data_IF_999479620096
#
_entry.id   IF_999479620096
#
_cell.length_a   1.000
_cell.length_b   1.000
_cell.length_c   1.000
_cell.angle_alpha   90.00
_cell.angle_beta   90.00
_cell.angle_gamma   90.00
#
_symmetry.space_group_name_H-M   'P 1'
#
loop_
_entity.id
_entity.type
_entity.pdbx_description
1 polymer ?
#
# COMPACT_ATOMS: atom_id res chain seq x y z
N UNK A 1 19.06 8.46 -14.77
CA UNK A 1 17.19 7.67 -14.18
C UNK A 1 16.81 8.84 -13.21
N UNK A 2 15.38 9.12 -13.44
CA UNK A 2 15.05 10.14 -12.97
C UNK A 2 15.07 10.21 -11.28
N UNK A 3 15.33 11.11 -10.70
CA UNK A 3 15.80 10.93 -8.90
C UNK A 3 14.02 11.84 -8.52
N UNK A 4 13.80 11.64 -7.13
CA UNK A 4 12.42 12.14 -6.25
C UNK A 4 12.91 13.74 -6.64
N UNK A 5 11.84 13.69 -6.46
CA UNK A 5 12.12 15.58 -6.27
C UNK A 5 12.62 15.99 -5.32
N UNK A 6 12.95 17.14 -5.17
CA UNK A 6 13.39 17.95 -3.95
C UNK A 6 12.63 18.07 -2.52
N UNK A 7 13.33 17.84 -1.41
CA UNK A 7 12.43 18.05 -0.40
C UNK A 7 11.44 18.98 -0.05
N UNK A 8 10.57 18.81 0.37
CA UNK A 8 9.74 19.77 0.89
C UNK A 8 8.70 19.56 1.97
N UNK A 9 8.11 20.42 2.63
CA UNK A 9 7.41 20.62 4.03
C UNK A 9 5.77 20.36 3.55
N UNK A 10 5.66 19.91 4.46
CA UNK A 10 3.93 19.82 4.41
C UNK A 10 3.61 21.42 4.90
N UNK A 11 2.49 21.95 3.85
CA UNK A 11 1.76 23.28 4.26
C UNK A 11 0.55 23.36 5.36
N UNK A 12 0.05 22.14 4.64
CA UNK A 12 -1.27 21.59 6.24
C UNK A 12 -0.68 20.56 6.50
N UNK A 13 -1.21 20.43 7.87
CA UNK A 13 -0.77 19.37 9.16
C UNK A 13 -2.38 19.33 9.54
N UNK A 14 -3.45 18.24 9.43
CA UNK A 14 -4.48 18.23 10.44
C UNK A 14 -4.95 16.67 10.52
N UNK A 15 -5.76 16.59 11.51
CA UNK A 15 -6.31 15.55 12.04
C UNK A 15 -7.93 15.07 11.83
N UNK A 16 -7.83 13.99 11.08
CA UNK A 16 -9.70 13.31 11.00
C UNK A 16 -10.34 13.01 12.28
N UNK A 17 -10.69 13.76 13.27
CA UNK A 17 -11.67 12.62 14.31
C UNK A 17 -12.46 11.89 13.69
N UNK A 18 -12.70 10.60 14.44
CA UNK A 18 -13.60 9.80 14.28
C UNK A 18 -14.73 9.36 15.47
N UNK A 19 -15.72 9.01 15.03
CA UNK A 19 -16.60 8.52 16.20
C UNK A 19 -15.80 7.43 16.61
N UNK A 20 -15.33 6.66 15.94
CA UNK A 20 -14.68 5.05 16.06
C UNK A 20 -13.75 4.83 17.20
N UNK A 21 -13.11 6.40 18.05
CA UNK A 21 -12.21 6.11 18.55
C UNK A 21 -10.86 6.29 18.06
N UNK A 22 -10.71 6.89 16.39
CA UNK A 22 -9.57 6.87 15.45
C UNK A 22 -9.04 8.37 15.26
N UNK A 23 -8.06 8.73 15.66
CA UNK A 23 -7.35 10.08 14.86
C UNK A 23 -6.16 9.76 13.67
N UNK A 24 -7.04 9.91 12.77
CA UNK A 24 -6.90 9.88 11.33
C UNK A 24 -6.05 11.08 10.88
N UNK A 25 -4.44 10.81 10.83
CA UNK A 25 -3.24 11.87 10.47
C UNK A 25 -3.41 11.84 9.43
N UNK A 26 -3.10 13.37 8.68
CA UNK A 26 -3.10 13.84 7.24
C UNK A 26 -2.80 15.01 6.83
N UNK A 27 -2.18 15.04 5.82
CA UNK A 27 -0.78 16.13 5.56
C UNK A 27 -1.36 16.81 3.97
N UNK A 28 -0.95 18.02 3.55
CA UNK A 28 -0.82 18.24 2.14
C UNK A 28 0.24 19.31 1.84
N UNK A 29 1.28 19.08 0.98
CA UNK A 29 2.42 19.93 0.70
C UNK A 29 1.84 19.99 -1.58
N UNK A 30 3.18 20.75 -1.61
CA UNK A 30 3.57 21.07 -2.94
C UNK A 30 2.45 22.51 -3.42
N UNK A 31 1.44 22.23 -4.58
CA UNK A 31 0.92 23.33 -5.16
C UNK A 31 -0.52 23.49 -4.49
N UNK A 32 -0.97 24.44 -4.09
CA UNK A 32 -2.19 24.28 -3.15
C UNK A 32 -3.29 23.91 -4.58
N UNK A 33 -3.13 24.77 -5.36
CA UNK A 33 -3.95 25.08 -6.69
C UNK A 33 -3.88 23.98 -7.33
N UNK A 34 -2.97 22.81 -7.28
CA UNK A 34 -2.50 21.81 -8.40
C UNK A 34 -3.53 20.52 -8.30
N UNK A 35 -3.06 19.53 -9.13
CA UNK A 35 -3.90 18.19 -9.43
C UNK A 35 -3.82 17.43 -8.14
N UNK A 36 -5.13 17.22 -7.69
CA UNK A 36 -4.69 17.01 -6.67
C UNK A 36 -5.11 14.94 -6.19
N UNK A 37 -3.67 14.83 -5.82
CA UNK A 37 -3.31 13.21 -5.62
C UNK A 37 -2.93 12.91 -4.24
N UNK A 38 -4.10 11.46 -3.73
CA UNK A 38 -4.29 10.96 -2.79
C UNK A 38 -2.71 10.01 -2.70
N UNK A 39 -2.41 9.62 -1.93
CA UNK A 39 -1.64 8.69 -1.45
C UNK A 39 -1.88 7.57 -0.67
N UNK A 40 -1.58 6.04 -0.91
CA UNK A 40 -2.45 4.98 -0.05
C UNK A 40 -0.90 4.22 0.18
N UNK A 41 -0.42 4.48 1.22
CA UNK A 41 0.58 3.94 1.70
C UNK A 41 0.60 2.52 2.04
N UNK A 42 1.46 1.33 2.12
CA UNK A 42 1.18 -0.16 2.24
C UNK A 42 1.29 -0.43 3.54
N UNK A 43 1.60 -2.23 3.56
CA UNK A 43 1.69 -2.46 4.62
C UNK A 43 0.82 -3.94 4.42
N UNK A 44 -0.43 -4.07 5.47
CA UNK A 44 -1.34 -2.69 6.10
C UNK A 44 -0.45 -2.38 6.85
N UNK A 45 -0.53 -1.00 7.56
CA UNK A 45 0.41 -0.75 8.52
C UNK A 45 1.56 0.19 8.48
N UNK A 46 2.21 0.48 7.44
CA UNK A 46 3.81 1.19 7.67
C UNK A 46 3.25 2.78 7.92
N UNK A 47 2.32 3.43 7.40
CA UNK A 47 2.43 4.56 7.50
C UNK A 47 3.00 5.64 6.08
N UNK A 48 3.19 6.82 5.92
CA UNK A 48 3.41 7.53 5.09
C UNK A 48 4.72 8.13 5.63
N UNK A 49 5.86 8.27 4.86
CA UNK A 49 6.99 9.62 5.57
C UNK A 49 7.10 10.64 4.34
N UNK A 50 7.89 11.25 4.74
CA UNK A 50 8.25 13.01 3.75
C UNK A 50 8.77 12.27 2.51
N UNK A 51 9.37 11.60 2.34
CA UNK A 51 9.83 10.92 1.02
C UNK A 51 8.78 10.74 0.11
N UNK A 52 7.30 10.69 0.78
CA UNK A 52 5.80 10.15 -0.04
C UNK A 52 5.64 11.34 -0.72
N UNK A 53 6.08 12.03 -0.21
CA UNK A 53 5.68 13.47 -1.21
C UNK A 53 6.43 13.64 -2.31
N UNK A 54 7.56 13.55 -2.16
CA UNK A 54 8.43 13.91 -3.50
C UNK A 54 8.52 12.95 -4.56
N UNK A 55 7.53 11.85 -4.79
CA UNK A 55 6.78 11.61 -6.26
C UNK A 55 6.47 12.41 -6.72
N UNK A 56 5.70 13.32 -6.68
CA UNK A 56 5.37 14.33 -7.36
C UNK A 56 5.71 15.53 -7.37
N UNK A 57 5.31 16.06 -8.71
CA UNK A 57 6.32 17.32 -9.08
C UNK A 57 5.80 18.37 -8.59
N UNK A 58 6.22 19.06 -7.32
CA UNK A 58 5.47 20.09 -6.29
C UNK A 58 4.77 21.28 -7.30
N UNK A 59 5.00 21.39 -8.19
CA UNK A 59 4.37 22.79 -8.67
C UNK A 59 3.46 22.44 -9.47
N UNK A 60 2.83 21.13 -9.67
CA UNK A 60 1.94 20.25 -10.42
C UNK A 60 0.86 19.78 -9.76
N UNK A 61 1.35 19.35 -8.40
CA UNK A 61 -0.18 18.64 -7.44
C UNK A 61 0.42 19.21 -6.14
N UNK A 62 -1.00 19.14 -6.08
CA UNK A 62 -1.25 19.06 -4.58
C UNK A 62 -1.32 17.77 -3.68
N UNK A 63 -0.38 17.49 -3.00
CA UNK A 63 -0.47 15.93 -2.61
C UNK A 63 -1.18 15.93 -1.45
N UNK A 64 -1.85 14.78 -1.05
CA UNK A 64 -2.41 14.52 -0.01
C UNK A 64 -1.80 13.11 0.55
N UNK A 65 -1.24 13.34 2.08
CA UNK A 65 -0.23 11.74 2.68
C UNK A 65 -1.31 11.97 3.73
N UNK A 66 -1.93 10.23 4.11
CA UNK A 66 -2.31 10.36 5.30
C UNK A 66 -1.83 8.83 5.74
N UNK A 67 -2.43 8.61 6.95
CA UNK A 67 -1.76 7.54 7.75
C UNK A 67 -2.79 6.55 8.40
N UNK A 68 -3.47 5.64 7.53
CA UNK A 68 -3.88 4.38 8.04
C UNK A 68 -4.51 4.52 9.20
N UNK A 69 -5.85 4.29 9.26
CA UNK A 69 -6.05 4.12 11.17
C UNK A 69 -5.12 3.21 11.81
N UNK A 70 -4.91 2.99 12.96
CA UNK A 70 -3.75 2.38 14.16
C UNK A 70 -2.35 2.88 13.27
N UNK A 71 -2.13 3.51 12.68
CA UNK A 71 -0.85 3.12 11.82
C UNK A 71 -0.09 4.66 12.06
N UNK A 72 1.42 4.28 12.48
CA UNK A 72 2.10 5.64 12.26
C UNK A 72 2.22 7.12 13.39
N UNK A 73 1.64 7.89 12.59
CA UNK A 73 1.42 9.48 13.27
C UNK A 73 -0.69 8.98 13.44
N UNK A 74 -1.32 8.32 13.06
CA UNK A 74 -2.68 8.51 12.96
C UNK A 74 -2.84 7.63 14.63
N UNK A 75 -3.51 7.61 15.66
CA UNK A 75 -3.61 7.27 17.13
C UNK A 75 -4.99 6.68 17.38
N UNK A 76 -4.86 6.00 18.16
CA UNK A 76 -4.30 4.70 18.72
C UNK A 76 -3.51 4.13 17.69
N UNK A 77 -2.01 3.92 17.87
CA UNK A 77 -0.86 3.01 17.50
C UNK A 77 -1.71 1.78 17.47
N UNK A 78 -1.74 0.89 16.54
CA UNK A 78 -2.23 -0.70 17.02
C UNK A 78 -3.27 -0.96 17.07
N UNK A 79 -4.76 0.25 17.48
CA UNK A 79 -6.09 -0.63 17.24
C UNK A 79 -6.13 -0.82 16.74
N UNK A 80 -6.73 -1.83 16.48
CA UNK A 80 -8.16 -2.80 15.41
C UNK A 80 -9.46 -3.00 15.17
N UNK A 81 -9.72 -2.33 16.85
CA UNK A 81 -11.32 -2.25 17.11
C UNK A 81 -12.01 -0.74 16.03
N UNK A 82 -12.78 -1.26 15.13
CA UNK A 82 -13.06 -0.08 14.12
C UNK A 82 -12.04 -0.16 13.27
N UNK A 83 -11.35 -0.86 13.01
CA UNK A 83 -10.06 -1.15 11.69
C UNK A 83 -10.36 -1.96 10.63
N UNK A 84 -11.54 -1.91 9.89
CA UNK A 84 -11.58 -2.93 8.58
C UNK A 84 -11.14 -1.86 7.23
N UNK A 85 -11.30 -2.13 6.34
CA UNK A 85 -11.26 -1.63 4.75
C UNK A 85 -11.93 -0.76 4.28
N UNK A 86 -13.15 -1.30 4.90
CA UNK A 86 -14.54 0.00 4.63
C UNK A 86 -14.55 1.33 5.30
N UNK A 87 -13.70 0.73 7.12
CA UNK A 87 -13.72 1.71 7.91
C UNK A 87 -12.65 2.72 6.88
N UNK A 88 -11.62 2.33 6.59
CA UNK A 88 -10.23 3.50 5.83
C UNK A 88 -11.03 4.17 4.64
N UNK A 89 -11.65 3.73 3.75
CA UNK A 89 -12.42 3.93 2.25
C UNK A 89 -13.19 5.13 3.03
N UNK A 90 -14.24 4.54 4.10
CA UNK A 90 -14.88 5.93 4.79
C UNK A 90 -13.84 6.94 5.08
N UNK A 91 -13.05 6.78 5.73
CA UNK A 91 -11.89 8.12 6.52
C UNK A 91 -11.69 8.55 5.38
N UNK A 92 -11.07 8.10 3.90
CA UNK A 92 -10.68 9.13 2.80
C UNK A 92 -11.33 9.91 2.12
N UNK A 93 -13.02 9.45 1.80
CA UNK A 93 -13.99 10.05 1.58
C UNK A 93 -14.43 11.42 2.39
N UNK A 94 -14.21 10.81 4.27
CA UNK A 94 -13.79 12.61 4.95
C UNK A 94 -12.95 13.14 4.33
N UNK A 95 -11.74 12.38 4.80
CA UNK A 95 -10.73 13.62 3.94
C UNK A 95 -10.65 14.06 2.94
N UNK A 96 -11.40 13.73 1.99
CA UNK A 96 -11.87 14.32 0.25
C UNK A 96 -12.80 15.78 0.93
N UNK A 97 -14.15 15.08 1.25
CA UNK A 97 -15.28 16.29 1.76
C UNK A 97 -14.26 17.37 2.52
N UNK A 98 -13.82 16.83 3.47
CA UNK A 98 -13.13 18.10 4.77
C UNK A 98 -11.72 18.83 3.43
N UNK A 99 -11.50 18.54 3.03
CA UNK A 99 -10.68 19.15 1.56
C UNK A 99 -10.95 19.77 0.64
N UNK A 100 -12.52 20.02 0.71
CA UNK A 100 -13.47 20.30 -0.54
C UNK A 100 -13.02 19.77 -1.73
N UNK A 101 -12.58 18.69 -1.92
CA UNK A 101 -11.65 18.15 -3.45
C UNK A 101 -13.10 17.35 -4.13
N UNK A 102 -13.20 17.51 -5.34
CA UNK A 102 -14.43 17.16 -6.14
C UNK A 102 -14.06 15.85 -6.15
N UNK A 103 -12.74 15.75 -7.04
CA UNK A 103 -11.95 14.38 -7.73
C UNK A 103 -10.37 14.24 -7.24
N UNK A 104 -10.14 13.40 -7.11
CA UNK A 104 -8.60 13.29 -7.55
C UNK A 104 -8.04 12.07 -7.91
N UNK A 105 -6.61 12.33 -8.20
CA UNK A 105 -5.64 11.40 -8.56
C UNK A 105 -5.67 10.16 -7.64
N UNK A 106 -5.50 8.97 -7.97
CA UNK A 106 -5.27 7.91 -6.81
C UNK A 106 -4.06 7.65 -6.84
N UNK A 107 -3.00 7.30 -5.94
CA UNK A 107 -1.48 6.50 -5.70
C UNK A 107 -1.35 6.02 -4.49
N UNK A 108 -1.39 4.49 -5.57
CA UNK A 108 -1.62 3.30 -4.24
C UNK A 108 -0.07 2.22 -4.58
N UNK A 109 0.54 1.80 -3.72
CA UNK A 109 1.64 0.64 -3.47
C UNK A 109 1.46 -0.16 -2.45
N UNK A 110 1.32 -1.34 -3.01
CA UNK A 110 1.56 -3.19 -2.56
C UNK A 110 -0.20 -2.98 -1.45
N UNK A 111 -0.22 -3.07 -0.43
CA UNK A 111 -1.53 -2.97 0.05
C UNK A 111 -2.22 -1.43 -0.29
N UNK A 112 -1.34 -0.57 -0.59
CA UNK A 112 -2.15 0.64 -1.38
C UNK A 112 -3.02 0.66 -2.54
N UNK A 113 -2.44 0.23 -2.98
CA UNK A 113 -2.62 -0.35 -4.51
C UNK A 113 -4.61 -1.25 -4.15
N UNK A 114 -4.87 -1.60 -3.34
CA UNK A 114 -5.63 -2.26 -2.97
C UNK A 114 -7.04 -1.94 -2.69
N UNK A 115 -6.21 -0.65 -1.62
CA UNK A 115 -7.22 0.82 -1.14
C UNK A 115 -7.58 1.18 -2.17
N UNK A 116 -6.61 1.68 -3.08
CA UNK A 116 -6.79 2.30 -4.31
C UNK A 116 -8.02 2.01 -5.53
N UNK A 117 -7.94 0.70 -5.65
CA UNK A 117 -8.66 -0.24 -6.35
C UNK A 117 -10.10 -0.18 -5.99
N UNK A 118 -10.18 -0.05 -4.69
CA UNK A 118 -12.03 -0.45 -3.78
C UNK A 118 -12.08 0.54 -3.77
N UNK A 119 -11.37 2.31 -3.60
CA UNK A 119 -12.16 3.48 -3.82
C UNK A 119 -12.52 3.68 -4.95
N UNK A 120 -11.78 3.21 -6.20
CA UNK A 120 -12.34 3.25 -7.44
C UNK A 120 -13.52 2.77 -7.64
N UNK A 121 -13.58 1.89 -6.69
CA UNK A 121 -14.75 0.83 -6.91
C UNK A 121 -16.09 1.42 -6.92
N UNK A 122 -16.15 1.99 -5.46
CA UNK A 122 -17.29 2.51 -4.52
C UNK A 122 -17.28 3.81 -4.82
N UNK A 123 -16.38 5.07 -5.11
CA UNK A 123 -16.30 6.15 -5.09
C UNK A 123 -15.82 6.65 -6.57
N UNK A 124 -16.23 5.83 -7.66
CA UNK A 124 -16.60 6.02 -9.02
C UNK A 124 -16.20 7.36 -9.92
N UNK A 125 -17.18 7.92 -9.23
CA UNK A 125 -17.56 9.90 -9.60
C UNK A 125 -16.27 10.70 -8.91
N UNK A 126 -15.66 10.10 -8.06
CA UNK A 126 -14.22 10.99 -7.47
C UNK A 126 -12.76 11.08 -8.00
N UNK A 127 -12.65 10.02 -9.10
CA UNK A 127 -12.05 9.67 -9.46
C UNK A 127 -11.06 10.38 -10.51
N UNK A 128 -10.09 11.31 -10.90
CA UNK A 128 -9.75 11.59 -12.23
C UNK A 128 -8.82 10.39 -12.94
N UNK A 129 -7.53 9.73 -12.09
CA UNK A 129 -6.71 8.91 -13.01
C UNK A 129 -5.80 7.70 -11.49
N UNK A 130 -5.50 6.92 -11.75
CA UNK A 130 -5.34 5.91 -11.02
C UNK A 130 -3.86 5.41 -11.20
N UNK A 131 -2.84 5.61 -10.56
CA UNK A 131 -1.75 4.75 -10.67
C UNK A 131 -1.12 3.63 -9.64
N UNK A 132 -0.80 2.35 -10.00
CA UNK A 132 -0.39 1.60 -8.99
C UNK A 132 0.98 0.99 -8.99
N UNK A 133 1.87 0.63 -7.84
CA UNK A 133 2.78 0.36 -7.33
C UNK A 133 2.35 -1.24 -7.27
N UNK A 134 3.47 -2.26 -7.60
CA UNK A 134 3.71 -3.47 -7.20
C UNK A 134 2.14 -4.27 -6.22
N UNK A 135 1.42 -3.83 -7.24
CA UNK A 135 -0.19 -4.05 -6.95
C UNK A 135 -0.11 -5.31 -6.45
N UNK A 136 -0.79 -5.46 -5.12
CA UNK A 136 -1.68 -6.67 -3.99
C UNK A 136 -3.41 -6.92 -4.69
N UNK A 137 -3.60 -7.99 -4.53
CA UNK A 137 -5.00 -8.00 -4.72
C UNK A 137 -5.68 -8.33 -3.87
N UNK A 138 -4.85 -9.25 -2.57
CA UNK A 138 -5.39 -9.65 -1.23
C UNK A 138 -6.57 -10.54 -1.45
N UNK A 139 -6.14 -11.99 -2.71
CA UNK A 139 -6.16 -12.52 -2.94
C UNK A 139 -5.62 -13.50 -2.29
N UNK A 140 -6.70 -14.99 -1.54
CA UNK A 140 -6.16 -16.01 -0.79
C UNK A 140 -4.35 -16.77 -1.53
N UNK A 141 -4.95 -16.33 -2.76
CA UNK A 141 -3.24 -17.08 -3.32
C UNK A 141 -2.28 -16.37 -3.17
N UNK A 142 -2.31 -14.94 -3.22
CA UNK A 142 -1.58 -13.89 -2.84
C UNK A 142 -0.61 -13.69 -2.08
N UNK A 143 -1.82 -14.00 -0.63
CA UNK A 143 -1.21 -13.91 0.94
C UNK A 143 -0.83 -15.47 0.92
N UNK A 144 -1.11 -16.54 0.22
CA UNK A 144 -0.88 -17.90 0.06
C UNK A 144 1.11 -18.59 -0.69
N UNK A 145 1.40 -17.34 -1.18
CA UNK A 145 2.52 -16.97 -2.00
C UNK A 145 3.43 -16.55 -1.28
N UNK A 146 3.27 -15.79 -0.26
CA UNK A 146 3.84 -14.68 0.50
C UNK A 146 4.25 -16.10 2.04
N UNK A 147 3.17 -16.00 2.27
CA UNK A 147 3.37 -17.06 3.96
C UNK A 147 2.98 -18.59 4.35
N UNK A 148 2.81 -19.16 2.85
CA UNK A 148 2.85 -20.49 3.05
C UNK A 148 3.01 -21.39 1.79
N UNK A 149 3.39 -20.89 0.82
CA UNK A 149 3.57 -22.03 -0.42
C UNK A 149 3.99 -21.38 -1.87
N UNK A 150 5.18 -20.22 -1.89
CA UNK A 150 5.60 -19.94 -2.94
C UNK A 150 6.81 -19.21 -2.39
N UNK A 151 6.74 -18.17 -1.74
CA UNK A 151 8.23 -17.52 -1.34
C UNK A 151 9.41 -18.04 -1.05
N UNK A 152 9.28 -19.45 0.01
CA UNK A 152 9.74 -20.50 0.60
C UNK A 152 10.55 -21.23 -0.43
N UNK A 153 9.81 -21.27 -1.45
CA UNK A 153 10.71 -22.41 -2.77
C UNK A 153 11.98 -21.38 -3.23
N UNK A 154 11.28 -20.00 -3.19
CA UNK A 154 12.97 -19.14 -3.51
C UNK A 154 13.43 -19.52 -2.46
N UNK A 155 13.49 -19.07 -0.83
CA UNK A 155 14.20 -18.60 0.11
C UNK A 155 14.00 -20.11 1.35
N UNK A 156 14.33 -21.55 0.62
CA UNK A 156 13.99 -22.51 1.59
C UNK A 156 14.66 -22.08 2.83
N UNK A 157 15.97 -21.54 2.90
CA UNK A 157 16.63 -21.44 4.15
C UNK A 157 16.07 -20.53 5.22
N UNK A 158 15.90 -19.13 4.64
CA UNK A 158 15.47 -18.16 5.22
C UNK A 158 13.83 -18.24 6.10
N UNK A 159 12.75 -19.14 5.07
CA UNK A 159 11.81 -20.12 5.41
C UNK A 159 12.04 -20.72 6.81
N UNK A 160 13.03 -21.68 6.47
CA UNK A 160 13.38 -22.85 7.96
C UNK A 160 14.06 -21.97 9.29
N UNK A 161 14.45 -20.69 8.79
CA UNK A 161 14.49 -20.43 10.04
C UNK A 161 13.36 -19.50 10.60
N UNK A 162 12.51 -18.63 10.10
CA UNK A 162 11.23 -18.27 10.10
C UNK A 162 10.57 -19.29 11.23
N UNK A 163 10.46 -20.74 10.62
CA UNK A 163 9.09 -21.95 10.88
C UNK A 163 9.66 -22.26 11.88
N UNK A 164 11.02 -22.07 12.55
CA UNK A 164 11.94 -22.86 13.28
C UNK A 164 11.49 -22.13 14.89
N UNK A 165 11.07 -20.87 14.71
CA UNK A 165 10.45 -20.21 16.34
C UNK A 165 9.30 -21.15 16.61
N UNK A 166 8.31 -22.09 15.61
CA UNK A 166 6.83 -22.23 15.97
C UNK A 166 7.04 -23.54 16.06
N UNK A 167 6.64 -24.03 17.11
CA UNK A 167 6.09 -25.47 17.59
C UNK A 167 4.98 -26.39 15.67
N UNK A 168 5.10 -27.31 16.00
CA UNK A 168 4.42 -28.26 14.79
C UNK A 168 3.05 -27.94 14.50
N UNK A 169 2.13 -27.63 15.80
CA UNK A 169 0.96 -27.29 15.66
C UNK A 169 0.72 -25.71 15.36
N UNK A 170 1.52 -25.02 15.50
CA UNK A 170 2.03 -23.63 15.34
C UNK A 170 1.70 -23.37 14.05
N UNK A 171 2.77 -23.94 13.17
CA UNK A 171 2.77 -23.81 12.06
C UNK A 171 1.65 -24.14 11.11
N UNK A 172 0.84 -24.92 11.48
CA UNK A 172 -0.18 -25.11 10.80
C UNK A 172 -1.53 -23.81 10.49
N UNK A 173 -1.20 -22.95 11.09
CA UNK A 173 -2.34 -21.73 11.08
C UNK A 173 -0.69 -20.52 11.26
N UNK A 174 0.16 -20.16 10.72
CA UNK A 174 0.94 -19.13 11.17
C UNK A 174 0.16 -17.78 11.16
N UNK A 175 -0.54 -17.46 10.12
CA UNK A 175 -1.51 -16.03 10.42
C UNK A 175 -1.93 -15.96 12.03
N UNK A 176 -2.57 -17.15 12.45
CA UNK A 176 -3.58 -17.39 13.89
C UNK A 176 -2.46 -17.12 14.78
N UNK A 177 -1.71 -18.11 14.46
CA UNK A 177 -0.61 -18.22 15.60
C UNK A 177 0.28 -16.68 15.84
N UNK A 178 0.45 -15.97 14.68
CA UNK A 178 1.12 -14.80 15.04
C UNK A 178 0.50 -13.74 15.78
N UNK A 179 -1.08 -13.52 15.22
CA UNK A 179 -1.76 -12.83 15.54
C UNK A 179 -2.14 -13.42 16.92
N UNK A 180 -2.29 -14.26 17.29
CA UNK A 180 -2.07 -14.67 18.91
C UNK A 180 -1.28 -13.77 19.81
N UNK A 181 0.15 -14.11 19.17
CA UNK A 181 1.35 -13.83 20.01
C UNK A 181 1.18 -12.13 20.06
N UNK A 182 1.20 -11.60 18.79
CA UNK A 182 1.34 -10.08 19.02
C UNK A 182 0.48 -9.44 19.88
N UNK A 183 -0.78 -10.20 19.95
CA UNK A 183 -1.87 -9.54 20.98
C UNK A 183 -2.04 -10.33 22.49
N UNK A 184 -0.76 -10.93 22.42
CA UNK A 184 -0.38 -11.33 23.98
C UNK A 184 -0.70 -10.44 24.97
N UNK A 185 -0.75 -10.60 26.34
CA UNK A 185 -0.45 -9.71 27.26
C UNK A 185 1.12 -9.82 27.73
N UNK A 186 1.80 -10.44 27.36
CA UNK A 186 3.18 -10.89 27.57
C UNK A 186 3.67 -10.26 26.33
N UNK A 187 4.47 -8.86 26.52
CA UNK A 187 5.47 -8.10 25.83
C UNK A 187 6.81 -8.88 25.10
N UNK A 188 7.16 -9.72 26.00
CA UNK A 188 8.13 -10.21 25.15
C UNK A 188 7.65 -11.46 24.07
N UNK A 189 6.60 -11.85 24.00
CA UNK A 189 5.90 -12.51 23.02
C UNK A 189 5.40 -11.86 22.19
N UNK A 190 5.27 -10.57 21.91
CA UNK A 190 4.29 -9.65 21.51
C UNK A 190 5.41 -9.55 20.57
N UNK A 191 6.60 -8.87 21.32
CA UNK A 191 8.06 -8.96 20.47
C UNK A 191 8.98 -9.39 19.26
N UNK A 192 8.97 -11.05 20.41
CA UNK A 192 10.03 -12.12 19.43
C UNK A 192 8.91 -12.11 18.21
N UNK A 193 7.68 -12.68 18.28
CA UNK A 193 6.80 -12.58 17.14
C UNK A 193 6.59 -11.47 16.14
N UNK A 194 6.59 -10.23 16.16
CA UNK A 194 6.44 -9.09 15.36
C UNK A 194 8.27 -8.70 14.68
N UNK A 195 9.36 -9.49 15.82
CA UNK A 195 11.02 -9.72 15.13
C UNK A 195 10.62 -11.22 13.80
N UNK A 196 9.99 -11.96 14.03
CA UNK A 196 10.23 -13.11 13.45
C UNK A 196 9.46 -13.09 11.70
N UNK A 197 7.87 -12.32 12.52
CA UNK A 197 7.51 -12.09 10.97
C UNK A 197 8.38 -11.09 10.14
N UNK A 198 8.85 -9.96 10.83
CA UNK A 198 9.82 -8.73 10.05
C UNK A 198 10.65 -9.25 9.40
N UNK A 199 11.39 -10.32 10.25
CA UNK A 199 12.46 -10.59 9.42
C UNK A 199 12.39 -11.72 8.43
N UNK A 200 11.52 -11.91 8.32
CA UNK A 200 10.78 -13.12 7.26
C UNK A 200 10.61 -11.82 6.13
N UNK A 201 9.56 -10.83 6.15
CA UNK A 201 8.85 -9.92 5.45
C UNK A 201 10.19 -9.32 4.94
N UNK A 202 11.01 -8.74 5.46
CA UNK A 202 12.03 -8.11 5.13
C UNK A 202 12.98 -8.79 3.92
N UNK A 203 13.58 -9.52 4.31
CA UNK A 203 14.22 -10.23 3.62
C UNK A 203 13.49 -10.65 2.56
N UNK A 204 11.78 -11.44 2.08
CA UNK A 204 11.62 -11.32 0.49
C UNK A 204 12.01 -9.66 0.03
N UNK A 205 11.16 -8.78 0.72
CA UNK A 205 10.67 -7.62 -0.14
C UNK A 205 11.82 -6.91 -0.22
N UNK A 206 13.39 -7.03 0.14
CA UNK A 206 14.26 -6.06 -0.29
C UNK A 206 14.91 -7.51 -0.98
N UNK A 207 14.72 -8.67 -1.31
CA UNK A 207 16.02 -9.16 -2.40
C UNK A 207 16.32 -9.17 -2.96
N UNK A 208 16.02 -7.92 -4.23
CA UNK A 208 16.39 -7.02 -5.54
C UNK A 208 17.38 -6.43 -4.84
N UNK A 209 17.65 -5.83 -3.66
CA UNK A 209 18.91 -5.13 -3.07
C UNK A 209 19.96 -5.89 -3.02
N UNK A 210 21.28 -5.39 -2.79
CA UNK A 210 22.48 -5.70 -3.19
C UNK A 210 22.45 -5.77 -1.27
N UNK A 211 23.23 -7.01 -1.00
CA UNK A 211 23.53 -6.84 0.78
C UNK A 211 22.37 -8.26 1.64
N UNK A 212 22.89 -8.57 2.39
CA UNK A 212 21.90 -9.29 3.45
C UNK A 212 20.97 -7.94 3.90
N UNK A 213 19.48 -8.46 4.31
CA UNK A 213 18.94 -7.65 5.41
C UNK A 213 19.11 -7.74 6.22
N UNK A 214 19.17 -6.77 7.49
CA UNK A 214 19.07 -6.91 8.71
C UNK A 214 18.01 -6.07 9.48
N UNK A 215 17.56 -6.40 10.13
CA UNK A 215 16.28 -5.80 11.03
C UNK A 215 16.57 -4.96 11.94
N UNK A 216 16.60 -4.06 11.48
CA UNK A 216 17.12 -2.19 12.40
C UNK A 216 15.61 -2.34 13.42
N UNK A 217 15.23 -2.21 14.64
CA UNK A 217 14.64 -1.76 15.38
C UNK A 217 14.82 -0.90 16.18
N UNK A 218 14.20 0.42 15.91
CA UNK A 218 14.30 1.92 16.34
C UNK A 218 13.20 1.72 17.00
N UNK A 219 12.21 1.28 17.12
CA UNK A 219 11.39 1.67 18.10
C UNK A 219 10.24 -0.07 18.06
N UNK A 220 10.62 -0.24 19.31
CA UNK A 220 9.91 -2.18 19.68
C UNK A 220 8.57 -1.88 19.23
N UNK A 221 7.48 -0.97 20.25
CA UNK A 221 6.43 -0.71 20.32
C UNK A 221 5.62 -0.09 18.39
N UNK A 222 6.77 0.32 17.60
CA UNK A 222 6.18 0.84 16.96
C UNK A 222 6.35 -1.20 15.85
N UNK A 223 7.05 -1.38 16.05
CA UNK A 223 7.06 -2.83 15.21
C UNK A 223 6.09 -3.76 15.77
N UNK A 224 5.65 -4.13 16.80
CA UNK A 224 4.73 -4.48 17.54
C UNK A 224 3.60 -4.13 16.78
N UNK A 225 3.31 -2.56 16.80
CA UNK A 225 1.56 -2.38 16.18
C UNK A 225 1.74 -2.41 15.13
N UNK A 226 2.60 -2.21 14.03
CA UNK A 226 2.93 -2.65 12.55
C UNK A 226 1.98 -3.95 12.71
N UNK A 227 3.11 -5.10 12.87
CA UNK A 227 2.52 -6.52 12.75
C UNK A 227 0.81 -6.70 13.58
N UNK A 228 0.53 -5.72 14.31
CA UNK A 228 -0.64 -6.37 15.03
C UNK A 228 -1.66 -5.69 13.49
N UNK A 229 -1.34 -4.62 12.73
CA UNK A 229 -2.62 -4.14 11.59
C UNK A 229 -1.95 -5.05 10.90
N UNK A 230 -1.30 -5.41 10.34
CA UNK A 230 -0.86 -6.80 9.21
C UNK A 230 -1.66 -7.49 9.69
N UNK A 231 -1.27 -8.42 10.78
CA UNK A 231 -2.10 -9.37 11.01
C UNK A 231 -3.80 -9.36 11.37
N UNK A 232 -3.99 -8.17 11.84
CA UNK A 232 -5.82 -8.20 11.89
C UNK A 232 -6.33 -8.10 10.43
N UNK A 233 -5.73 -7.72 9.68
CA UNK A 233 -6.19 -7.53 7.96
C UNK A 233 -5.53 -8.70 7.39
N UNK A 234 -4.53 -9.61 7.73
CA UNK A 234 -4.37 -10.63 6.64
C UNK A 234 -5.26 -11.89 7.47
N UNK A 235 -5.47 -11.72 8.64
CA UNK A 235 -6.56 -12.80 9.61
C UNK A 235 -8.12 -12.85 8.77
N UNK A 236 -8.14 -11.49 8.96
CA UNK A 236 -9.54 -11.07 8.30
C UNK A 236 -9.83 -11.27 6.87
N UNK A 237 -9.38 -12.20 6.14
CA UNK A 237 -8.77 -11.57 4.38
C UNK A 237 -8.91 -10.44 4.04
N UNK A 238 -8.41 -9.37 4.86
CA UNK A 238 -8.49 -7.95 3.96
C UNK A 238 -10.10 -7.40 4.57
N UNK A 239 -10.74 -7.65 4.87
CA UNK A 239 -12.21 -7.34 4.97
C UNK A 239 -12.39 -7.17 3.56
N UNK A 240 -12.39 -8.06 2.50
CA UNK A 240 -12.89 -7.96 1.09
C UNK A 240 -13.66 -9.27 0.48
N UNK A 241 -14.14 -9.54 -0.33
CA UNK A 241 -14.59 -11.07 -0.91
C UNK A 241 -13.45 -11.28 -1.67
N UNK A 242 -13.04 -12.63 -2.21
CA UNK A 242 -12.34 -13.50 -2.76
C UNK A 242 -12.13 -12.90 -4.06
N UNK A 243 -11.26 -12.91 -4.74
CA UNK A 243 -11.10 -11.91 -6.13
C UNK A 243 -11.96 -10.31 -6.19
N UNK A 244 -12.66 -9.76 -5.33
CA UNK A 244 -13.40 -9.19 -5.92
C UNK A 244 -13.15 -8.01 -6.51
N UNK A 245 -11.71 -7.37 -6.28
CA UNK A 245 -11.16 -6.70 -7.50
C UNK A 245 -11.44 -6.78 -8.98
N UNK A 246 -10.78 -7.57 -9.21
CA UNK A 246 -10.97 -8.48 -10.49
C UNK A 246 -12.44 -8.48 -11.06
N UNK A 247 -13.46 -8.97 -10.28
CA UNK A 247 -14.79 -9.46 -10.37
C UNK A 247 -15.22 -8.04 -10.45
N UNK A 248 -15.10 -7.10 -9.91
CA UNK A 248 -15.52 -5.70 -9.92
C UNK A 248 -14.81 -4.72 -10.80
N UNK A 249 -13.96 -4.74 -11.16
CA UNK A 249 -13.38 -4.41 -12.76
C UNK A 249 -14.23 -3.68 -13.65
N UNK A 250 -15.28 -3.78 -13.63
CA UNK A 250 -15.95 -2.84 -14.72
C UNK A 250 -16.63 -1.49 -13.78
N UNK A 251 -16.92 -1.47 -12.52
CA UNK A 251 -16.91 -0.39 -11.94
C UNK A 251 -15.88 0.45 -11.58
N UNK A 252 -14.79 0.29 -11.74
CA UNK A 252 -13.65 1.18 -12.01
C UNK A 252 -13.95 2.22 -12.94
N UNK A 253 -13.95 3.52 -12.60
CA UNK A 253 -14.23 4.67 -13.68
C UNK A 253 -12.99 4.24 -15.17
N UNK A 254 -13.81 4.65 -16.03
CA UNK A 254 -12.95 5.05 -17.74
C UNK A 254 -12.03 6.14 -17.32
N UNK A 255 -10.98 6.18 -16.45
CA UNK A 255 -9.76 7.25 -16.48
C UNK A 255 -8.63 6.65 -17.24
N UNK A 256 -7.27 7.52 -16.81
CA UNK A 256 -6.33 6.96 -17.28
C UNK A 256 -5.67 5.94 -15.93
N UNK A 257 -5.05 4.95 -16.16
CA UNK A 257 -4.36 4.24 -15.64
C UNK A 257 -3.30 3.54 -15.63
N UNK A 258 -2.25 4.17 -14.87
CA UNK A 258 -0.68 3.68 -14.86
C UNK A 258 -0.37 2.34 -13.76
N UNK A 259 -0.20 1.20 -14.49
CA UNK A 259 0.11 0.08 -13.74
C UNK A 259 1.65 -0.34 -13.75
N UNK A 260 2.40 0.33 -12.46
CA UNK A 260 4.19 -0.02 -12.63
C UNK A 260 4.18 -1.09 -11.82
N UNK A 261 5.07 -2.11 -12.28
CA UNK A 261 5.54 -3.24 -11.47
C UNK A 261 6.72 -3.67 -11.67
N UNK A 262 7.93 -4.09 -10.53
CA UNK A 262 8.90 -4.59 -10.93
C UNK A 262 8.84 -5.89 -10.98
N UNK A 263 9.82 -6.44 -12.36
CA UNK A 263 9.53 -7.84 -12.69
C UNK A 263 10.46 -8.78 -11.59
N UNK A 264 10.82 -8.32 -10.91
CA UNK A 264 12.09 -8.67 -9.55
C UNK A 264 10.87 -8.78 -8.60
N UNK A 265 9.88 -8.48 -8.61
CA UNK A 265 8.90 -8.25 -6.92
C UNK A 265 8.70 -9.97 -6.86
N UNK A 266 8.93 -10.15 -5.37
CA UNK A 266 8.63 -11.68 -5.18
C UNK A 266 7.45 -11.49 -3.37
N UNK A 267 7.38 -10.21 -3.50
CA UNK A 267 6.36 -9.62 -2.62
C UNK A 267 5.10 -10.38 -3.26
N UNK A 268 4.65 -8.69 -4.20
CA UNK A 268 3.72 -9.06 -4.87
C UNK A 268 4.01 -9.58 -6.37
N UNK A 269 3.63 -10.52 -6.54
CA UNK A 269 3.62 -11.28 -7.90
C UNK A 269 3.44 -10.07 -9.32
N UNK A 270 4.04 -9.95 -10.21
CA UNK A 270 3.72 -9.45 -11.42
C UNK A 270 2.95 -9.74 -11.86
N UNK A 271 2.61 -11.03 -12.27
CA UNK A 271 0.78 -11.73 -12.07
C UNK A 271 -0.19 -10.80 -11.73
N UNK A 272 -0.13 -10.20 -10.52
CA UNK A 272 -1.51 -9.39 -9.66
C UNK A 272 -2.08 -7.79 -10.86
N UNK A 273 -0.52 -7.64 -11.26
CA UNK A 273 -0.22 -6.59 -11.68
C UNK A 273 -0.66 -6.80 -13.60
N UNK A 274 -0.79 -7.46 -14.22
CA UNK A 274 -1.04 -8.01 -15.21
C UNK A 274 -2.74 -8.75 -15.27
N UNK A 275 -3.00 -9.21 -14.57
CA UNK A 275 -4.22 -9.31 -14.28
C UNK A 275 -5.31 -8.16 -14.11
N UNK A 276 -5.15 -7.38 -13.07
CA UNK A 276 -5.49 -6.06 -13.29
C UNK A 276 -5.49 -5.14 -14.55
N UNK A 277 -4.65 -4.73 -15.27
CA UNK A 277 -4.52 -4.80 -16.48
C UNK A 277 -5.36 -5.36 -17.90
N UNK A 278 -5.44 -6.67 -17.65
CA UNK A 278 -6.44 -7.40 -18.28
C UNK A 278 -7.89 -6.73 -18.10
N UNK A 279 -8.42 -7.62 -16.69
CA UNK A 279 -9.85 -6.65 -16.78
C UNK A 279 -10.02 -5.66 -16.44
N UNK A 280 -9.07 -4.53 -16.54
CA UNK A 280 -9.57 -2.95 -17.18
C UNK A 280 -10.06 -3.24 -18.41
N UNK A 281 -9.25 -3.96 -19.32
CA UNK A 281 -9.21 -3.83 -20.46
C UNK A 281 -11.04 -4.47 -21.09
N UNK A 282 -10.39 -5.70 -20.35
CA UNK A 282 -12.51 -6.87 -20.57
C UNK A 282 -13.08 -6.05 -20.05
N UNK A 283 -13.32 -4.80 -19.55
CA UNK A 283 -14.34 -4.04 -18.95
C UNK A 283 -14.57 -2.56 -19.58
N UNK A 284 -13.39 -2.69 -20.97
CA UNK A 284 -13.67 -1.59 -21.87
C UNK A 284 -12.92 -0.10 -21.27
N UNK A 285 -12.00 -0.34 -20.37
CA UNK A 285 -11.18 0.52 -19.48
C UNK A 285 -10.04 0.80 -21.00
N UNK A 286 -10.23 1.75 -21.84
CA UNK A 286 -8.97 1.65 -22.68
C UNK A 286 -7.95 2.60 -22.76
N UNK A 287 -7.70 3.17 -21.65
CA UNK A 287 -6.67 3.98 -20.91
C UNK A 287 -6.19 3.18 -19.91
N UNK A 288 -6.03 2.19 -19.83
CA UNK A 288 -4.86 1.13 -18.80
C UNK A 288 -4.03 1.23 -19.51
N UNK A 289 -2.92 1.54 -18.90
CA UNK A 289 -1.29 1.32 -19.70
C UNK A 289 -0.16 0.42 -17.71
N UNK A 290 0.05 -1.04 -18.71
CA UNK A 290 1.15 -1.92 -17.88
C UNK A 290 2.63 -1.41 -17.97
N UNK A 291 3.69 -1.04 -16.90
CA UNK A 291 4.73 -0.46 -17.05
C UNK A 291 5.63 -1.52 -15.83
N UNK A 292 6.07 -2.94 -17.03
CA UNK A 292 6.97 -3.80 -16.34
C UNK A 292 8.51 -2.78 -15.94
N UNK A 293 9.17 -2.81 -14.78
CA UNK A 293 10.52 -2.82 -14.58
C UNK A 293 11.70 -3.02 -14.44
N UNK A 294 12.60 -3.89 -15.28
CA UNK A 294 13.12 -5.09 -15.52
C UNK A 294 13.74 -5.37 -14.24
N UNK A 295 14.59 -4.22 -13.57
CA UNK A 295 15.89 -4.22 -12.73
C UNK A 295 15.17 -3.58 -11.22
N UNK A 296 13.91 -3.71 -10.62
CA UNK A 296 13.43 -3.61 -10.30
C UNK A 296 12.58 -4.82 -9.48
N UNK A 297 12.50 -4.76 -7.96
CA UNK A 297 11.78 -5.57 -7.11
C UNK A 297 10.40 -5.04 -6.57
N UNK A 298 10.01 -4.90 -5.25
CA UNK A 298 9.26 -4.54 -4.49
C UNK A 298 8.83 -3.52 -4.10
N UNK A 299 10.04 -2.53 -3.74
CA UNK A 299 10.46 -1.13 -3.10
C UNK A 299 10.32 -0.18 -4.26
N UNK A 300 9.50 0.99 -3.75
CA UNK A 300 9.44 2.52 -4.34
C UNK A 300 10.66 2.96 -4.86
N UNK A 301 11.29 2.64 -3.18
CA UNK A 301 12.41 3.66 -3.00
C UNK A 301 14.12 2.95 -4.15
N UNK A 302 14.01 1.67 -5.19
CA UNK A 302 14.84 1.00 -5.95
C UNK A 302 15.17 1.88 -7.28
N UNK A 303 16.47 2.34 -7.86
CA UNK A 303 16.65 3.77 -8.37
C UNK A 303 15.84 3.52 -9.72
N UNK A 304 15.51 2.25 -10.19
CA UNK A 304 14.63 1.71 -11.48
C UNK A 304 13.54 2.31 -11.03
N UNK A 305 12.82 1.87 -9.73
CA UNK A 305 11.26 1.97 -9.80
C UNK A 305 10.91 3.53 -9.42
N UNK A 306 12.27 4.38 -8.66
CA UNK A 306 11.72 6.03 -8.57
C UNK A 306 11.39 6.24 -10.02
N UNK A 307 12.42 6.02 -11.14
CA UNK A 307 12.73 6.61 -12.49
C UNK A 307 11.16 6.11 -13.20
N UNK A 308 10.95 4.96 -12.90
CA UNK A 308 9.22 4.77 -13.87
C UNK A 308 8.30 5.30 -12.97
N UNK A 309 8.07 5.95 -11.43
CA UNK A 309 7.38 6.37 -11.09
C UNK A 309 7.28 7.48 -11.37
N UNK A 310 8.36 8.16 -11.03
CA UNK A 310 8.13 9.87 -11.53
C UNK A 310 7.96 10.38 -12.91
N UNK A 311 8.40 9.28 -13.87
CA UNK A 311 7.84 9.32 -15.23
C UNK A 311 6.20 10.00 -15.39
N UNK A 312 5.57 8.05 -14.83
CA UNK A 312 4.25 8.30 -14.86
C UNK A 312 3.44 9.22 -13.91
N UNK A 313 3.79 9.38 -12.71
CA UNK A 313 3.17 10.94 -12.55
C UNK A 313 3.29 12.25 -13.35
N UNK A 314 4.95 12.38 -14.14
CA UNK A 314 4.94 13.47 -14.94
C UNK A 314 3.54 13.44 -15.79
N UNK A 315 3.53 12.00 -16.31
CA UNK A 315 2.94 11.92 -17.58
C UNK A 315 1.00 11.89 -17.38
N UNK A 316 1.16 11.10 -16.10
CA UNK A 316 -0.27 11.40 -15.47
C UNK A 316 -0.99 13.01 -15.70
N UNK A 317 -0.03 13.66 -14.66
CA UNK A 317 -0.25 15.24 -14.73
C UNK A 317 -0.42 16.38 -16.25
N UNK A 318 0.53 16.00 -17.06
CA UNK A 318 0.14 16.26 -18.44
C UNK A 318 -1.52 15.56 -18.96
N UNK A 319 -1.52 14.69 -19.18
CA UNK A 319 -2.74 13.55 -19.41
C UNK A 319 -4.34 14.26 -18.94
N UNK A 320 -4.08 14.43 -17.22
CA UNK A 320 -5.12 15.76 -16.52
C UNK A 320 -5.16 16.53 -17.12
N UNK A 321 -4.20 17.74 -17.03
CA UNK A 321 -4.57 19.02 -17.37
C UNK A 321 -4.80 19.42 -18.87
N UNK A 322 -4.44 17.94 -19.74
CA UNK A 322 -5.32 18.44 -21.12
C UNK A 322 -6.85 18.06 -21.23
N UNK A 323 -6.97 17.45 -20.48
CA UNK A 323 -8.65 16.88 -19.73
C UNK A 323 -9.20 17.89 -19.68
N UNK A 324 -8.88 19.07 -18.78
CA UNK A 324 -9.40 19.92 -18.03
C UNK A 324 -9.93 21.44 -19.24
N UNK A 325 -8.61 20.99 -19.99
CA UNK A 325 -8.83 22.12 -20.84
C UNK A 325 -9.76 21.78 -22.04
N UNK A 326 -10.36 20.40 -22.74
CA UNK A 326 -11.24 20.01 -23.43
C UNK A 326 -12.97 20.15 -22.55
N UNK A 327 -12.94 20.72 -21.60
CA UNK A 327 -14.37 20.22 -21.27
C UNK A 327 -14.67 22.20 -21.12
#
# INVERSE_FOLDING_TARGET
LRELYPELEAFSINILESDSGHSVYFEQSGNESGIPVIFFHGGPGSGCNENHRRYFNPEKYRTILFDQRGCNRSTPNGLVENNTTQDILEDIECIRKKLKIEKWLLFGGSWGATLALLYAEQYSNHVTGIILRGTFLARQCDFDWFAKSGANKIFPDYWLEFISCFSDDEKTNLVDTIYEKVFSDDRNIQLEAAKTWSLWAGRVVTHSLSGEYILEIEDEDKLINEVKIEMHYAKNKYFIMENQILENSSKIPNVPVSIIHGRKDLTCLPESSWSVHQALIDSNKKNSKLVIVSDAGHLASEPAMIDALITETDEMANILANLTYST
#
